data_IF_103316420669
#
_entry.id   IF_103316420669
#
_cell.length_a   1.000
_cell.length_b   1.000
_cell.length_c   1.000
_cell.angle_alpha   90.00
_cell.angle_beta   90.00
_cell.angle_gamma   90.00
#
_symmetry.space_group_name_H-M   'P 1'
#
loop_
_entity.id
_entity.type
_entity.pdbx_description
1 polymer ?
#
# COMPACT_ATOMS: atom_id res chain seq x y z
N UNK A 1 5.99 5.56 30.78
CA UNK A 1 5.05 4.42 29.86
C UNK A 1 5.70 3.93 29.13
N UNK A 2 6.12 2.85 28.62
CA UNK A 2 6.09 2.60 27.04
C UNK A 2 4.76 2.19 26.23
N UNK A 3 4.81 2.63 25.40
CA UNK A 3 3.48 2.80 24.85
C UNK A 3 3.25 1.31 24.31
N UNK A 4 2.10 0.73 24.28
CA UNK A 4 2.31 -1.36 24.12
C UNK A 4 2.67 -1.47 22.55
N UNK A 5 2.85 -0.52 21.45
CA UNK A 5 3.50 -0.61 20.50
C UNK A 5 4.98 -0.55 20.44
N UNK A 6 5.54 -0.13 21.51
CA UNK A 6 7.10 0.05 21.70
C UNK A 6 7.52 -1.46 22.48
N UNK A 7 6.35 -2.13 23.33
CA UNK A 7 6.73 -3.49 24.01
C UNK A 7 6.69 -4.74 22.69
N UNK A 8 5.76 -4.31 21.81
CA UNK A 8 5.40 -5.17 20.50
C UNK A 8 6.62 -5.20 20.14
N UNK A 9 7.24 -3.63 19.42
CA UNK A 9 8.75 -3.74 18.79
C UNK A 9 9.69 -4.22 19.72
N UNK A 10 10.04 -4.28 21.02
CA UNK A 10 11.07 -4.46 21.74
C UNK A 10 11.34 -6.27 22.15
N UNK A 11 9.96 -6.28 22.29
CA UNK A 11 10.32 -8.43 22.13
C UNK A 11 9.90 -9.20 20.71
N UNK A 12 10.70 -9.54 20.27
CA UNK A 12 10.99 -10.68 19.34
C UNK A 12 9.75 -11.44 19.09
N UNK A 13 8.61 -11.77 20.09
CA UNK A 13 7.72 -13.24 20.02
C UNK A 13 6.15 -11.97 19.78
N UNK A 14 6.31 -11.17 20.40
CA UNK A 14 5.42 -9.99 20.30
C UNK A 14 5.28 -9.57 19.17
N UNK A 15 6.32 -9.53 18.12
CA UNK A 15 6.30 -8.77 16.61
C UNK A 15 5.42 -9.82 16.13
N UNK A 16 5.14 -11.08 16.13
CA UNK A 16 3.96 -11.92 14.87
C UNK A 16 2.88 -11.74 15.41
N UNK A 17 2.02 -10.64 16.06
CA UNK A 17 1.14 -9.83 16.62
C UNK A 17 0.64 -8.99 15.58
N UNK A 18 2.26 -8.43 14.88
CA UNK A 18 1.94 -7.18 13.78
C UNK A 18 1.16 -8.27 12.42
N UNK A 19 1.83 -9.26 12.50
CA UNK A 19 0.93 -10.15 11.17
C UNK A 19 0.05 -10.68 11.47
N UNK A 20 -0.14 -10.59 12.76
CA UNK A 20 -1.78 -11.59 12.71
C UNK A 20 -2.55 -9.98 12.87
N UNK A 21 -2.66 -8.94 13.17
CA UNK A 21 -3.15 -8.00 13.09
C UNK A 21 -3.63 -7.26 11.49
N UNK A 22 -2.15 -7.81 10.70
CA UNK A 22 -2.66 -7.09 9.92
C UNK A 22 -3.49 -7.87 8.62
N UNK A 23 -3.38 -9.46 9.01
CA UNK A 23 -4.31 -10.77 8.71
C UNK A 23 -5.39 -10.19 8.83
N UNK A 24 -5.98 -9.97 9.93
CA UNK A 24 -7.05 -9.60 10.42
C UNK A 24 -7.53 -8.41 9.56
N UNK A 25 -7.15 -7.15 9.63
CA UNK A 25 -7.68 -5.95 8.82
C UNK A 25 -7.49 -5.85 7.96
N UNK A 26 -6.24 -5.99 7.63
CA UNK A 26 -6.33 -6.03 5.88
C UNK A 26 -5.78 -4.53 5.57
N UNK A 27 -5.62 -4.22 6.00
CA UNK A 27 -5.92 -2.43 5.90
C UNK A 27 -7.34 -2.06 5.27
N UNK A 28 -8.32 -2.63 5.97
CA UNK A 28 -9.74 -2.13 5.27
C UNK A 28 -10.26 -1.26 5.95
N UNK A 29 -9.81 -0.30 7.32
CA UNK A 29 -10.14 0.27 8.16
C UNK A 29 -9.86 1.38 7.64
N UNK A 30 -8.62 1.57 6.85
CA UNK A 30 -8.25 2.57 6.15
C UNK A 30 -8.38 2.75 4.54
N UNK A 31 -9.13 1.72 4.42
CA UNK A 31 -9.54 2.09 2.35
C UNK A 31 -10.38 2.94 2.44
N UNK A 32 -10.34 3.24 0.89
CA UNK A 32 -11.37 3.92 0.84
C UNK A 32 -12.59 3.07 0.00
N UNK A 33 -14.03 3.75 -0.09
CA UNK A 33 -14.95 2.79 -0.44
C UNK A 33 -14.65 1.64 -1.67
N UNK A 34 -14.33 2.15 -2.77
CA UNK A 34 -13.85 1.19 -3.77
C UNK A 34 -12.91 0.15 -3.36
N UNK A 35 -11.82 0.22 -2.49
CA UNK A 35 -11.34 -0.45 -1.89
C UNK A 35 -11.83 -1.48 -1.26
N UNK A 36 -12.68 -1.06 0.04
CA UNK A 36 -13.51 -1.61 0.83
C UNK A 36 -14.21 -2.49 -0.07
N UNK A 37 -15.37 -2.46 -1.04
CA UNK A 37 -15.71 -2.95 -1.47
C UNK A 37 -15.61 -4.38 -1.94
N UNK A 38 -14.18 -4.03 -3.28
CA UNK A 38 -13.82 -4.60 -3.51
C UNK A 38 -13.12 -6.23 -2.09
N UNK A 39 -12.48 -5.79 -1.70
CA UNK A 39 -11.60 -7.00 -0.40
C UNK A 39 -12.95 -7.40 0.30
N UNK A 40 -14.02 -6.98 0.78
CA UNK A 40 -14.90 -7.76 1.14
C UNK A 40 -15.67 -8.53 0.06
N UNK A 41 -16.14 -7.80 -1.05
CA UNK A 41 -16.36 -8.82 -2.01
C UNK A 41 -15.82 -9.98 -2.72
N UNK A 42 -14.23 -9.93 -2.84
CA UNK A 42 -13.72 -10.80 -3.18
C UNK A 42 -13.29 -12.21 -2.12
N UNK A 43 -13.05 -11.49 -0.70
CA UNK A 43 -13.41 -12.57 0.18
C UNK A 43 -15.05 -13.61 0.36
N UNK A 44 -16.07 -12.71 -0.01
CA UNK A 44 -17.45 -13.20 0.13
C UNK A 44 -17.58 -14.29 -1.47
N UNK A 45 -16.65 -13.96 -2.72
CA UNK A 45 -16.88 -14.68 -3.83
C UNK A 45 -16.11 -16.01 -3.75
N UNK A 46 -14.87 -16.07 -3.29
CA UNK A 46 -13.70 -17.09 -3.16
C UNK A 46 -14.78 -18.00 -2.17
N UNK A 47 -15.30 -17.55 -0.78
CA UNK A 47 -16.12 -18.27 0.19
C UNK A 47 -17.19 -18.98 -0.23
N UNK A 48 -18.28 -18.40 -1.27
CA UNK A 48 -19.16 -18.97 -2.00
C UNK A 48 -18.57 -19.79 -3.43
N UNK A 49 -17.37 -19.98 -4.22
CA UNK A 49 -16.77 -20.44 -4.94
C UNK A 49 -16.30 -21.92 -4.07
N UNK A 50 -16.07 -21.50 -2.68
CA UNK A 50 -15.29 -23.14 -2.06
C UNK A 50 -16.72 -23.91 -1.42
N UNK A 51 -17.57 -22.81 -1.30
CA UNK A 51 -18.98 -23.45 -0.60
C UNK A 51 -19.59 -24.71 -1.49
N UNK A 52 -19.76 -23.87 -2.79
CA UNK A 52 -20.43 -24.18 -4.12
C UNK A 52 -19.91 -25.74 -4.31
N UNK A 53 -18.26 -25.93 -4.33
CA UNK A 53 -18.14 -26.77 -4.63
C UNK A 53 -17.87 -27.92 -3.14
N UNK A 54 -18.55 -28.34 -2.15
CA UNK A 54 -18.68 -28.82 -1.29
C UNK A 54 -19.63 -28.75 -1.01
N UNK A 55 -20.29 -29.96 0.38
CA UNK A 55 -21.50 -29.98 0.73
C UNK A 55 -21.62 -29.13 2.00
N UNK A 56 -22.88 -28.03 2.02
CA UNK A 56 -22.99 -27.31 2.47
C UNK A 56 -22.87 -27.77 4.29
N UNK A 57 -22.33 -26.89 5.00
CA UNK A 57 -22.57 -27.57 6.37
C UNK A 57 -22.06 -26.15 7.27
N UNK A 58 -22.47 -25.55 7.88
CA UNK A 58 -21.83 -24.27 8.68
C UNK A 58 -20.14 -24.95 9.19
N UNK A 59 -19.30 -25.73 9.65
CA UNK A 59 -18.03 -25.83 9.19
C UNK A 59 -17.66 -25.43 8.22
N UNK A 60 -18.17 -26.21 7.05
CA UNK A 60 -17.68 -25.83 5.85
C UNK A 60 -17.59 -24.41 5.12
N UNK A 61 -18.69 -23.63 5.25
CA UNK A 61 -18.74 -22.18 5.59
C UNK A 61 -18.18 -21.26 6.52
N UNK A 62 -17.43 -21.82 7.57
CA UNK A 62 -16.77 -20.93 8.49
C UNK A 62 -15.30 -21.39 7.98
N UNK A 63 -15.30 -22.13 7.17
CA UNK A 63 -13.92 -22.70 6.55
C UNK A 63 -13.33 -21.79 5.09
N UNK A 64 -14.53 -21.97 4.59
CA UNK A 64 -14.66 -21.37 2.96
C UNK A 64 -14.06 -19.86 3.52
N UNK A 65 -15.18 -19.40 4.39
CA UNK A 65 -14.73 -17.75 5.26
C UNK A 65 -13.22 -17.45 5.45
N UNK A 66 -12.41 -18.36 6.04
CA UNK A 66 -11.25 -17.72 6.56
C UNK A 66 -10.49 -18.45 5.13
N UNK A 67 -10.74 -19.66 4.06
CA UNK A 67 -9.79 -19.48 3.51
C UNK A 67 -9.85 -18.36 2.81
N UNK A 68 -10.88 -17.81 1.85
CA UNK A 68 -11.22 -16.73 0.61
C UNK A 68 -10.78 -15.37 1.92
N UNK A 69 -10.80 -15.33 3.02
CA UNK A 69 -9.81 -14.34 4.03
C UNK A 69 -8.60 -14.43 3.35
N UNK A 70 -7.98 -15.52 3.66
CA UNK A 70 -6.78 -15.51 3.57
C UNK A 70 -6.20 -15.25 2.69
N UNK A 71 -6.61 -15.79 1.74
CA UNK A 71 -6.20 -16.00 0.39
C UNK A 71 -6.80 -14.10 -0.13
N UNK A 72 -7.50 -13.87 0.34
CA UNK A 72 -7.26 -12.27 -0.22
C UNK A 72 -6.41 -11.43 0.87
N UNK A 73 -6.02 -11.78 1.79
CA UNK A 73 -4.62 -11.21 2.52
C UNK A 73 -3.63 -11.44 2.00
N UNK A 74 -3.48 -12.97 1.19
CA UNK A 74 -2.18 -12.95 0.52
C UNK A 74 -1.82 -12.50 -0.55
N UNK A 75 -3.11 -12.05 -1.43
CA UNK A 75 -2.95 -11.14 -2.35
C UNK A 75 -2.82 -9.70 -2.63
N UNK A 76 -3.69 -8.99 -1.48
CA UNK A 76 -3.39 -7.63 -1.19
C UNK A 76 -2.52 -7.26 -0.35
N UNK A 77 -1.86 -7.91 0.32
CA UNK A 77 -1.02 -7.49 1.12
C UNK A 77 0.34 -7.59 0.62
N UNK A 78 1.46 -6.43 0.77
CA UNK A 78 2.81 -6.77 1.29
C UNK A 78 3.53 -7.23 1.76
N UNK A 79 4.21 -8.23 2.00
CA UNK A 79 4.81 -9.16 2.82
C UNK A 79 5.90 -8.47 2.86
N UNK A 80 6.44 -8.14 2.08
CA UNK A 80 8.02 -7.11 2.35
C UNK A 80 7.45 -6.02 3.45
N UNK A 81 6.24 -5.32 2.75
CA UNK A 81 6.22 -4.27 4.18
C UNK A 81 5.82 -4.33 5.48
N UNK A 82 5.63 -6.03 5.33
CA UNK A 82 5.64 -6.95 7.39
C UNK A 82 7.00 -6.79 7.77
N UNK A 83 7.41 -8.00 7.22
CA UNK A 83 9.10 -8.28 7.66
C UNK A 83 9.87 -7.26 7.76
N UNK A 84 10.40 -6.19 6.56
CA UNK A 84 11.18 -5.23 6.39
C UNK A 84 10.98 -4.05 7.25
N UNK A 85 9.96 -3.30 7.01
CA UNK A 85 9.54 -1.84 7.94
C UNK A 85 8.70 -2.65 9.30
N UNK A 86 7.88 -2.87 9.20
CA UNK A 86 7.13 -3.48 10.46
C UNK A 86 7.65 -4.28 11.42
N UNK A 87 7.86 -5.34 11.25
CA UNK A 87 9.30 -6.57 12.11
C UNK A 87 10.50 -6.42 12.48
N UNK A 88 10.95 -5.43 11.31
CA UNK A 88 12.18 -5.42 10.87
C UNK A 88 13.56 -5.99 10.78
N UNK A 89 12.86 -7.63 10.40
CA UNK A 89 13.95 -8.90 10.21
C UNK A 89 14.50 -8.84 9.35
N UNK A 90 13.85 -8.14 8.09
CA UNK A 90 14.79 -7.95 6.33
C UNK A 90 15.26 -6.81 6.68
N UNK A 91 15.92 -6.42 5.57
CA UNK A 91 16.68 -4.96 5.38
C UNK A 91 16.59 -4.77 3.60
N UNK A 92 15.84 -3.89 3.10
CA UNK A 92 16.18 -3.29 1.92
C UNK A 92 17.24 -2.24 1.29
N UNK A 93 17.50 -1.56 0.59
CA UNK A 93 18.42 -0.83 0.09
C UNK A 93 17.64 0.47 -0.47
N UNK A 94 17.98 1.65 -0.17
CA UNK A 94 17.81 2.70 -0.97
C UNK A 94 17.03 2.97 -2.05
N UNK A 95 18.07 2.68 -3.00
CA UNK A 95 18.42 2.48 -4.39
C UNK A 95 17.33 1.83 -5.13
N UNK A 96 16.96 0.57 -4.28
CA UNK A 96 16.06 -0.15 -5.04
C UNK A 96 15.08 0.14 -4.37
N UNK A 97 14.03 1.08 -3.79
CA UNK A 97 13.42 1.78 -3.36
C UNK A 97 13.02 2.79 -4.23
N UNK A 98 13.91 3.23 -4.81
CA UNK A 98 13.91 4.52 -5.76
C UNK A 98 13.70 3.94 -6.90
N UNK A 99 14.69 2.60 -7.58
CA UNK A 99 14.30 2.71 -9.03
C UNK A 99 12.79 1.45 -9.29
N UNK A 100 12.48 1.47 -8.12
CA UNK A 100 10.26 0.77 -8.05
C UNK A 100 9.87 1.90 -8.04
N UNK A 101 10.38 2.82 -7.16
CA UNK A 101 9.27 4.21 -7.93
C UNK A 101 9.70 4.52 -9.44
N UNK A 102 10.81 5.17 -9.80
CA UNK A 102 10.88 5.25 -10.87
C UNK A 102 9.97 4.13 -11.90
N UNK A 103 10.26 3.06 -11.64
CA UNK A 103 9.04 1.90 -12.69
C UNK A 103 7.57 2.29 -12.58
N UNK A 104 7.33 2.26 -10.73
CA UNK A 104 6.05 2.81 -10.99
C UNK A 104 5.55 4.13 -11.31
N UNK A 105 5.98 4.99 -11.56
CA UNK A 105 6.52 6.32 -12.45
C UNK A 105 6.54 6.06 -13.70
N UNK A 106 7.34 5.20 -14.36
CA UNK A 106 7.02 4.84 -15.42
C UNK A 106 5.85 4.44 -16.28
N UNK A 107 5.39 2.83 -15.63
CA UNK A 107 4.39 2.36 -15.52
C UNK A 107 2.79 2.95 -15.50
N UNK A 108 2.79 4.13 -14.83
CA UNK A 108 1.44 5.32 -14.90
C UNK A 108 1.65 6.05 -15.91
N UNK A 109 2.66 6.63 -16.37
CA UNK A 109 2.39 7.73 -17.56
C UNK A 109 1.41 7.23 -18.44
N UNK A 110 1.32 6.26 -19.30
CA UNK A 110 0.64 5.88 -20.35
C UNK A 110 -0.79 5.16 -19.76
N UNK A 111 -1.28 5.46 -18.09
CA UNK A 111 -2.66 4.42 -17.66
C UNK A 111 -3.69 6.07 -17.85
N UNK A 112 -4.96 5.75 -18.66
CA UNK A 112 -5.66 6.62 -18.97
C UNK A 112 -6.29 6.92 -17.40
N UNK A 113 -6.68 6.02 -16.97
CA UNK A 113 -8.15 6.14 -15.53
C UNK A 113 -7.51 6.51 -14.36
N UNK A 114 -6.40 6.78 -14.29
CA UNK A 114 -6.13 7.76 -13.10
C UNK A 114 -6.23 9.40 -13.04
N UNK A 115 -6.07 10.19 -12.39
CA UNK A 115 -5.81 11.67 -12.74
C UNK A 115 -4.49 11.84 -12.02
N UNK A 116 -3.79 11.45 -10.76
CA UNK A 116 -2.99 11.85 -10.74
C UNK A 116 -2.11 10.55 -9.45
N UNK A 117 -0.76 10.42 -9.14
CA UNK A 117 0.06 9.70 -8.26
C UNK A 117 0.94 10.12 -7.41
N UNK A 118 1.21 10.27 -6.12
CA UNK A 118 1.98 10.84 -5.45
C UNK A 118 2.61 9.97 -5.23
N UNK A 119 4.11 10.27 -3.62
CA UNK A 119 4.45 9.60 -2.66
C UNK A 119 5.04 10.51 -1.62
N UNK A 120 4.53 9.83 -0.21
CA UNK A 120 4.41 10.57 1.10
C UNK A 120 5.62 9.90 1.93
N UNK A 121 5.49 10.27 3.11
CA UNK A 121 6.23 9.77 4.15
C UNK A 121 7.84 10.04 4.39
N UNK A 122 9.18 8.87 4.68
CA UNK A 122 9.96 9.00 4.77
C UNK A 122 10.87 9.45 3.35
N UNK A 123 10.43 9.48 2.40
CA UNK A 123 11.11 9.66 1.62
C UNK A 123 11.37 11.18 1.16
N UNK A 124 10.14 12.10 1.51
CA UNK A 124 10.16 13.71 1.53
C UNK A 124 11.04 14.31 2.93
N UNK A 125 11.32 13.56 3.52
CA UNK A 125 12.19 14.08 4.86
C UNK A 125 13.44 13.41 5.12
N UNK A 126 13.73 12.93 3.55
CA UNK A 126 15.38 12.65 3.67
C UNK A 126 15.92 11.59 4.58
N UNK A 127 14.79 10.93 5.20
CA UNK A 127 15.51 10.41 5.84
C UNK A 127 14.69 8.75 5.85
N UNK A 128 14.51 7.99 4.44
CA UNK A 128 14.49 6.91 4.55
C UNK A 128 15.74 6.11 4.58
N UNK A 129 15.99 4.55 5.56
CA UNK A 129 16.97 4.03 5.79
C UNK A 129 16.26 2.48 5.26
N UNK A 130 17.42 1.23 5.82
CA UNK A 130 17.29 0.12 5.67
C UNK A 130 15.87 -0.61 5.73
N UNK A 131 14.94 -0.06 6.70
CA UNK A 131 13.75 -0.56 7.04
C UNK A 131 12.39 0.51 6.86
N UNK A 132 12.98 1.58 5.71
CA UNK A 132 11.63 2.33 5.57
C UNK A 132 11.02 1.61 4.14
N UNK A 133 9.65 1.81 4.29
CA UNK A 133 8.32 1.65 3.14
C UNK A 133 8.81 2.59 2.47
N UNK A 134 7.80 2.46 1.57
CA UNK A 134 7.42 3.58 0.67
C UNK A 134 5.96 3.23 0.19
N UNK A 135 5.38 4.79 0.54
CA UNK A 135 4.11 4.97 0.18
C UNK A 135 3.24 5.47 -0.90
N UNK A 136 2.75 5.11 -1.95
CA UNK A 136 1.92 5.81 -3.10
C UNK A 136 0.75 5.62 -2.78
N UNK A 137 0.27 6.75 -3.18
CA UNK A 137 -1.28 7.00 -3.75
C UNK A 137 -1.18 7.44 -5.13
N UNK A 138 -2.22 6.60 -5.66
CA UNK A 138 -3.10 6.80 -6.69
C UNK A 138 -4.71 7.00 -6.82
N UNK A 139 -4.68 8.20 -7.47
CA UNK A 139 -5.97 9.02 -7.30
C UNK A 139 -6.56 8.55 -8.65
N UNK A 140 -7.64 7.69 -8.28
CA UNK A 140 -8.63 7.39 -9.44
C UNK A 140 -8.98 7.85 -10.48
N UNK A 141 -9.61 8.10 -11.27
CA UNK A 141 -10.77 8.68 -11.66
C UNK A 141 -11.90 8.32 -11.43
N UNK A 142 -12.97 8.91 -11.30
CA UNK A 142 -14.49 8.11 -11.19
C UNK A 142 -14.92 6.95 -12.49
N UNK A 143 -15.66 6.34 -11.64
CA UNK A 143 -16.40 5.05 -12.64
C UNK A 143 -15.80 3.58 -12.24
N UNK A 144 -16.56 3.21 -12.43
CA UNK A 144 -16.26 1.31 -12.03
C UNK A 144 -15.44 0.98 -12.66
N UNK A 145 -14.85 1.19 -13.94
CA UNK A 145 -13.65 0.45 -14.71
C UNK A 145 -12.25 1.07 -14.21
N UNK A 146 -12.48 2.13 -14.05
CA UNK A 146 -10.88 3.18 -13.69
C UNK A 146 -10.90 2.23 -12.05
N UNK A 147 -11.96 1.86 -10.78
CA UNK A 147 -11.44 2.06 -9.90
C UNK A 147 -10.97 0.19 -10.14
N UNK A 148 -11.62 -0.76 -11.10
CA UNK A 148 -11.12 -2.21 -11.33
C UNK A 148 -9.66 -2.23 -11.65
N UNK A 149 -9.39 -1.06 -12.57
CA UNK A 149 -8.07 -1.06 -13.45
C UNK A 149 -6.91 -0.60 -11.95
N UNK A 150 -7.42 0.27 -11.10
CA UNK A 150 -6.78 0.56 -10.04
C UNK A 150 -6.77 -0.36 -9.14
N UNK A 151 -7.59 -0.81 -8.53
CA UNK A 151 -7.51 -2.06 -7.67
C UNK A 151 -6.34 -3.84 -8.43
N UNK A 152 -6.20 -3.51 -9.63
CA UNK A 152 -5.73 -4.50 -10.08
C UNK A 152 -4.13 -3.91 -10.41
N UNK A 153 -4.27 -2.95 -10.65
CA UNK A 153 -2.66 -1.97 -10.24
C UNK A 153 -2.15 -2.12 -9.16
N UNK A 154 -2.97 -1.79 -8.37
CA UNK A 154 -2.17 -1.76 -6.92
C UNK A 154 -1.74 -3.75 -6.64
N UNK A 155 -2.64 -4.42 -6.88
CA UNK A 155 -2.36 -6.07 -6.05
C UNK A 155 -1.20 -6.45 -7.44
N UNK A 156 -1.08 -5.92 -8.12
CA UNK A 156 -0.17 -6.43 -9.30
C UNK A 156 1.78 -5.75 -8.80
N UNK A 157 1.60 -4.38 -8.84
CA UNK A 157 2.81 -4.02 -7.92
C UNK A 157 2.57 -3.97 -6.67
N UNK A 158 2.35 -4.09 -5.97
CA UNK A 158 2.45 -5.62 -4.59
C UNK A 158 2.83 -6.67 -4.42
N UNK A 159 2.32 -7.22 -5.47
CA UNK A 159 2.79 -8.67 -5.65
C UNK A 159 4.61 -8.48 -6.25
N UNK A 160 4.65 -7.55 -7.51
CA UNK A 160 5.77 -7.18 -8.20
C UNK A 160 6.63 -6.78 -6.87
N UNK A 161 6.32 -6.07 -6.04
CA UNK A 161 7.25 -5.18 -4.78
C UNK A 161 7.65 -6.79 -3.98
N UNK A 162 6.89 -7.50 -4.13
CA UNK A 162 7.14 -8.24 -2.94
C UNK A 162 8.43 -9.81 -3.21
N UNK A 163 8.00 -9.74 -4.64
CA UNK A 163 9.13 -10.64 -5.48
C UNK A 163 10.25 -9.92 -5.45
N UNK A 164 10.29 -8.57 -5.19
CA UNK A 164 11.73 -7.89 -5.04
C UNK A 164 12.28 -7.07 -3.42
N UNK A 165 11.89 -8.24 -2.65
CA UNK A 165 11.77 -7.15 -1.27
C UNK A 165 11.63 -6.35 -1.46
N UNK A 166 10.86 -5.88 -1.83
CA UNK A 166 10.78 -4.03 -1.67
C UNK A 166 9.07 -3.75 -0.93
N UNK A 167 9.40 -2.72 0.11
CA UNK A 167 8.27 -2.79 1.11
C UNK A 167 7.08 -1.41 0.71
N UNK A 168 6.61 -1.91 -0.20
CA UNK A 168 5.52 -1.37 -0.57
C UNK A 168 4.20 -1.20 -0.53
N UNK A 169 3.41 0.31 -0.04
CA UNK A 169 2.30 0.15 0.33
C UNK A 169 1.27 1.13 -0.75
N UNK A 170 0.82 0.68 -1.65
CA UNK A 170 -0.17 1.42 -2.38
C UNK A 170 -1.36 1.78 -2.13
N UNK A 171 -1.80 2.95 -1.73
CA UNK A 171 -3.26 3.37 -1.39
C UNK A 171 -4.02 3.96 -2.84
N UNK A 172 -5.04 3.47 -3.01
CA UNK A 172 -5.98 3.81 -3.97
C UNK A 172 -6.93 4.93 -3.45
N UNK A 173 -6.97 6.49 -3.98
CA UNK A 173 -7.69 7.44 -3.37
C UNK A 173 -8.90 7.66 -4.38
N UNK A 174 -9.85 7.71 -4.01
CA UNK A 174 -11.45 7.58 -4.52
C UNK A 174 -11.68 8.99 -4.73
N UNK A 175 -10.79 10.13 -4.58
CA UNK A 175 -11.31 11.43 -4.83
C UNK A 175 -9.48 11.80 -4.42
N UNK A 176 -9.35 13.32 -5.26
CA UNK A 176 -7.89 14.31 -4.45
C UNK A 176 -8.19 14.24 -2.97
N UNK A 177 -9.21 14.55 -2.38
CA UNK A 177 -9.48 14.96 -0.91
C UNK A 177 -9.18 13.96 0.26
N UNK A 178 -9.64 12.71 -0.49
CA UNK A 178 -9.25 11.08 -0.17
C UNK A 178 -7.84 11.02 0.02
N UNK A 179 -7.36 11.36 -0.63
CA UNK A 179 -5.82 11.17 -0.97
C UNK A 179 -4.72 12.36 0.27
N UNK A 180 -5.25 13.60 0.06
CA UNK A 180 -4.74 14.91 0.93
C UNK A 180 -5.23 14.26 2.48
N UNK A 181 -6.30 14.26 2.99
CA UNK A 181 -6.44 13.38 4.35
C UNK A 181 -5.88 12.15 4.90
N UNK A 182 -5.31 11.06 3.79
CA UNK A 182 -4.47 10.16 3.81
C UNK A 182 -3.21 10.61 4.19
N UNK A 183 -2.76 10.88 3.60
CA UNK A 183 -1.27 12.04 3.69
C UNK A 183 -0.67 12.58 4.75
N UNK A 184 -0.98 12.18 5.43
CA UNK A 184 -0.50 12.41 6.81
C UNK A 184 -0.32 13.96 7.47
N UNK A 185 -1.01 15.05 6.68
CA UNK A 185 -0.87 16.86 6.42
C UNK A 185 0.47 17.15 6.32
N UNK A 186 0.87 16.42 5.37
CA UNK A 186 2.72 16.84 4.72
C UNK A 186 2.46 17.82 4.38
N UNK A 187 2.90 19.06 4.42
CA UNK A 187 3.25 20.53 3.40
C UNK A 187 3.67 20.04 2.36
N UNK A 188 4.61 18.87 2.01
CA UNK A 188 5.41 18.46 1.07
C UNK A 188 5.25 17.21 0.25
N UNK A 189 5.09 16.91 -0.98
CA UNK A 189 4.68 15.82 -1.36
C UNK A 189 5.68 15.44 -2.34
N UNK A 190 5.98 14.15 -3.01
CA UNK A 190 6.81 13.76 -3.97
C UNK A 190 5.63 13.20 -4.87
N UNK A 191 5.73 14.20 -6.35
CA UNK A 191 4.96 13.79 -7.31
C UNK A 191 5.10 13.31 -8.11
N UNK A 192 4.82 11.58 -8.66
CA UNK A 192 5.15 10.94 -9.55
C UNK A 192 4.51 11.23 -10.81
N UNK A 193 3.09 11.24 -10.96
CA UNK A 193 2.55 11.68 -12.13
C UNK A 193 1.24 12.25 -11.95
N UNK A 194 1.21 13.69 -12.62
CA UNK A 194 -0.03 14.28 -12.53
C UNK A 194 -0.83 15.15 -14.23
N UNK A 195 -1.62 14.28 -14.26
CA UNK A 195 -2.11 14.19 -15.66
C UNK A 195 -2.82 15.96 -15.84
N UNK A 196 -3.44 16.37 -14.70
CA UNK A 196 -4.80 17.40 -15.02
C UNK A 196 -3.78 18.58 -14.16
N UNK A 197 -2.51 18.82 -13.78
CA UNK A 197 -2.24 19.77 -12.62
C UNK A 197 -2.72 19.91 -11.50
N UNK A 198 -3.12 18.68 -11.08
CA UNK A 198 -4.33 18.84 -9.70
C UNK A 198 -3.50 19.01 -8.35
N UNK A 199 -2.48 18.45 -8.57
CA UNK A 199 -1.69 18.00 -7.26
C UNK A 199 -1.60 19.56 -6.57
N UNK A 200 -1.10 20.66 -7.22
CA UNK A 200 -0.94 22.31 -6.76
C UNK A 200 -1.83 22.73 -6.19
N UNK A 201 -3.33 22.15 -6.39
CA UNK A 201 -4.92 22.50 -6.04
C UNK A 201 -5.01 21.54 -4.27
N UNK A 202 -4.25 20.62 -4.00
CA UNK A 202 -4.08 19.96 -2.92
C UNK A 202 -3.10 19.35 -1.68
N UNK A 203 -1.56 20.11 -2.30
CA UNK A 203 -0.32 20.50 -1.77
C UNK A 203 -0.02 21.49 -1.71
N UNK A 204 0.40 22.04 -0.66
CA UNK A 204 1.20 23.11 -0.54
C UNK A 204 2.65 22.72 -1.24
N UNK A 205 3.43 22.17 -1.10
CA UNK A 205 5.07 21.76 -1.45
C UNK A 205 4.91 20.53 -2.40
N UNK A 206 5.50 20.04 -3.31
CA UNK A 206 5.62 19.33 -4.30
C UNK A 206 7.37 19.53 -4.84
N UNK A 207 7.96 18.02 -4.80
CA UNK A 207 9.36 17.98 -5.06
C UNK A 207 8.96 16.43 -6.36
N UNK A 208 10.07 16.88 -7.56
CA UNK A 208 9.93 15.38 -8.23
C UNK A 208 10.71 14.30 -7.64
N UNK A 209 10.59 12.84 -8.38
CA UNK A 209 11.27 12.02 -7.73
C UNK A 209 12.85 12.00 -7.60
N UNK A 210 13.03 12.83 -8.88
CA UNK A 210 14.98 12.92 -8.42
C UNK A 210 15.46 14.05 -7.50
N UNK A 211 14.97 15.12 -6.90
CA UNK A 211 14.87 16.13 -6.03
C UNK A 211 14.83 14.86 -4.62
N UNK A 212 13.45 13.81 -4.63
CA UNK A 212 13.65 13.05 -3.86
C UNK A 212 15.10 12.22 -3.25
N UNK A 213 15.17 11.92 -4.26
CA UNK A 213 16.41 10.49 -4.67
C UNK A 213 17.94 11.52 -4.30
N UNK A 214 17.89 12.81 -4.25
CA UNK A 214 18.80 13.82 -3.79
C UNK A 214 19.06 13.92 -2.34
N UNK A 215 18.02 14.47 -1.98
CA UNK A 215 17.44 15.02 -0.89
C UNK A 215 17.93 13.86 0.29
N UNK A 216 17.41 12.35 -0.20
CA UNK A 216 17.70 11.45 0.65
C UNK A 216 19.46 10.84 0.61
N UNK A 217 20.07 11.14 -0.62
CA UNK A 217 21.78 11.00 -0.76
C UNK A 217 22.36 12.30 -0.14
N UNK A 218 21.89 13.16 0.33
CA UNK A 218 22.73 14.18 1.21
C UNK A 218 22.89 13.83 2.26
N UNK A 219 21.45 13.31 3.25
CA UNK A 219 21.58 13.10 4.77
C UNK A 219 22.48 11.57 5.36
N UNK A 220 22.90 11.00 4.15
CA UNK A 220 23.97 10.23 4.38
C UNK A 220 25.11 10.60 4.23
N UNK A 221 25.66 11.36 4.45
CA UNK A 221 27.32 12.16 4.97
C UNK A 221 26.71 12.48 6.56
#
# INVERSE_FOLDING_TARGET
MNSLKQIILENKSLRWLLLFTNWVYQGIPQADFSEKIYKISFTVIVALLIILSVNFSWLNLFLAIIIGHTVNWLLNCNISVILIHRMKYLKTNKEALFNHLFSIKKNLEEKKWFDFSVSSGGIIRGSMNKYSDIDVNVVRKSGFLNALKAICFAVFERKRADFKGIPLDVIISDSPKDCQEKTDFTDTIVVLVDKKKLVPSYFNNQINLSEAKELNNKNNK
#
